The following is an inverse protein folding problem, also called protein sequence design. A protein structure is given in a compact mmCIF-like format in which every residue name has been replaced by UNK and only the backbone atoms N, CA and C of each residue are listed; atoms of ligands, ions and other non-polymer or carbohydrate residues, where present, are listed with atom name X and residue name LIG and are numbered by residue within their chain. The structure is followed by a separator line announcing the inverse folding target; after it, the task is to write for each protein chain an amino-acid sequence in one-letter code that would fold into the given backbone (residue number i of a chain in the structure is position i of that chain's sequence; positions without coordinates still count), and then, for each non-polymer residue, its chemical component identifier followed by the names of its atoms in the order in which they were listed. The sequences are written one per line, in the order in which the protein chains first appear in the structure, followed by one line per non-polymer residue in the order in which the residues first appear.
data_IF_438996954440
#
_entry.id   IF_438996954440
#
_cell.length_a   1.000
_cell.length_b   1.000
_cell.length_c   1.000
_cell.angle_alpha   90.00
_cell.angle_beta   90.00
_cell.angle_gamma   90.00
#
_symmetry.space_group_name_H-M   'P 1'
#
loop_
_entity.id
_entity.type
_entity.pdbx_description
1 polymer ?
#
# COMPACT_ATOMS: atom_id res chain seq x y z
N UNK A 1 -10.51 29.69 -15.31
CA UNK A 1 -10.46 28.19 -15.56
C UNK A 1 -8.12 27.84 -15.20
N UNK A 2 -8.12 28.73 -16.41
CA UNK A 2 -6.48 28.07 -16.61
C UNK A 2 -5.33 28.54 -15.27
N UNK A 3 -5.60 29.07 -14.96
CA UNK A 3 -5.11 29.18 -13.44
C UNK A 3 -4.55 27.75 -12.94
N UNK A 4 -6.15 27.49 -12.59
CA UNK A 4 -5.93 26.69 -11.61
C UNK A 4 -5.36 24.70 -12.17
N UNK A 5 -5.72 24.88 -13.41
CA UNK A 5 -4.82 23.45 -13.72
C UNK A 5 -3.21 24.30 -14.50
N UNK A 6 -3.01 25.10 -14.11
CA UNK A 6 -1.91 25.58 -13.99
C UNK A 6 -1.14 24.68 -13.05
N UNK A 7 -1.75 25.51 -12.11
CA UNK A 7 -1.14 25.35 -10.84
C UNK A 7 -1.27 23.44 -10.45
N UNK A 8 -2.15 22.79 -10.99
CA UNK A 8 -2.64 21.65 -10.48
C UNK A 8 -1.51 20.83 -11.46
N UNK A 9 -0.72 21.04 -12.68
CA UNK A 9 -0.48 20.34 -13.64
C UNK A 9 0.97 20.68 -14.55
N UNK A 10 1.33 21.89 -13.91
CA UNK A 10 2.24 22.37 -14.64
C UNK A 10 3.78 22.63 -13.03
N UNK A 11 5.22 22.22 -13.50
CA UNK A 11 5.78 23.24 -12.61
C UNK A 11 6.13 24.26 -13.00
N UNK A 12 6.28 25.64 -12.06
CA UNK A 12 6.37 26.43 -12.04
C UNK A 12 7.66 27.28 -11.38
N UNK A 13 7.57 26.66 -9.90
CA UNK A 13 8.61 27.15 -8.79
C UNK A 13 8.39 25.76 -7.72
N UNK A 14 9.52 25.85 -6.80
CA UNK A 14 10.26 25.08 -6.42
C UNK A 14 8.95 24.83 -5.01
N UNK A 15 8.66 25.97 -4.69
CA UNK A 15 7.21 26.14 -3.27
C UNK A 15 5.96 25.64 -4.02
N UNK A 16 5.81 25.98 -5.58
CA UNK A 16 4.35 25.43 -5.87
C UNK A 16 4.48 24.02 -6.27
N UNK A 17 5.44 23.17 -6.45
CA UNK A 17 5.99 21.62 -6.88
C UNK A 17 5.45 20.68 -5.18
N UNK A 18 6.25 21.58 -4.31
CA UNK A 18 6.10 21.03 -2.80
C UNK A 18 4.85 21.03 -2.87
N UNK A 19 4.25 22.35 -2.67
CA UNK A 19 2.83 22.09 -2.34
C UNK A 19 1.40 21.32 -3.25
N UNK A 20 2.31 21.36 -4.50
CA UNK A 20 1.10 20.50 -5.52
C UNK A 20 1.30 18.79 -5.11
N UNK A 21 2.60 18.39 -4.95
CA UNK A 21 2.75 17.32 -4.54
C UNK A 21 2.20 16.79 -3.18
N UNK A 22 2.63 17.38 -2.18
CA UNK A 22 2.05 17.15 -0.92
C UNK A 22 0.53 17.14 -0.83
N UNK A 23 -0.34 18.30 -1.77
CA UNK A 23 -1.63 18.17 -1.95
C UNK A 23 -2.25 16.54 -2.94
N UNK A 24 -1.40 16.54 -3.83
CA UNK A 24 -1.75 14.88 -4.77
C UNK A 24 -1.55 13.76 -3.89
N UNK A 25 -0.79 14.13 -3.52
CA UNK A 25 -0.25 12.63 -2.32
C UNK A 25 -0.77 12.38 -0.98
N UNK A 26 -1.53 13.84 -0.47
CA UNK A 26 -2.67 13.83 0.85
C UNK A 26 -4.02 13.37 -0.03
N UNK A 27 -4.40 14.13 -0.92
CA UNK A 27 -5.08 13.57 -1.62
C UNK A 27 -5.72 11.79 -1.70
N UNK A 28 -4.49 11.27 -2.23
CA UNK A 28 -4.32 10.01 -2.45
C UNK A 28 -4.50 8.94 -1.06
N UNK A 29 -3.91 9.80 -0.11
CA UNK A 29 -3.57 8.96 1.04
C UNK A 29 -5.01 8.71 2.18
N UNK A 30 -5.64 10.44 1.66
CA UNK A 30 -7.31 10.12 2.17
C UNK A 30 -8.00 9.75 1.62
N UNK A 31 -7.72 9.82 0.14
CA UNK A 31 -9.07 9.04 -0.81
C UNK A 31 -8.67 7.54 -0.56
N UNK A 32 -7.36 6.80 -0.33
CA UNK A 32 -7.52 5.22 -0.28
C UNK A 32 -7.83 4.82 1.11
N UNK A 33 -7.54 6.07 2.21
CA UNK A 33 -8.14 5.34 3.45
C UNK A 33 -9.40 5.48 3.58
N UNK A 34 -10.45 6.27 3.36
CA UNK A 34 -11.75 6.58 2.85
C UNK A 34 -12.47 5.38 2.26
N UNK A 35 -11.86 5.15 1.09
CA UNK A 35 -11.82 3.89 0.43
C UNK A 35 -12.01 2.32 1.66
N UNK A 36 -10.80 2.41 2.06
CA UNK A 36 -10.35 1.31 2.93
C UNK A 36 -11.32 1.49 4.19
N UNK A 37 -11.86 2.29 4.85
CA UNK A 37 -12.66 2.46 5.66
C UNK A 37 -14.34 1.56 5.43
N UNK A 38 -14.60 2.56 4.07
CA UNK A 38 -15.87 2.32 3.54
C UNK A 38 -15.93 0.43 3.03
N UNK A 39 -15.04 -0.12 2.91
CA UNK A 39 -14.71 -1.50 2.11
C UNK A 39 -14.91 -2.36 3.78
N UNK A 40 -14.21 -2.09 4.47
CA UNK A 40 -14.41 -2.89 6.21
C UNK A 40 -15.74 -2.47 6.50
N UNK A 41 -16.28 -1.24 6.73
CA UNK A 41 -18.15 -1.24 7.23
C UNK A 41 -18.33 -1.94 6.25
N UNK A 42 -18.67 -2.21 5.39
CA UNK A 42 -19.36 -2.75 4.37
C UNK A 42 -19.36 -4.54 4.81
N UNK A 43 -17.75 -4.65 5.00
CA UNK A 43 -17.68 -6.29 5.13
C UNK A 43 -18.13 -6.60 7.20
N UNK A 44 -17.56 -5.59 7.38
CA UNK A 44 -18.86 -6.14 8.94
C UNK A 44 -20.40 -5.60 8.89
N UNK A 45 -20.92 -5.50 8.06
CA UNK A 45 -22.19 -5.46 7.83
C UNK A 45 -22.53 -6.91 6.92
N UNK A 46 -22.04 -7.37 6.34
CA UNK A 46 -21.84 -8.50 5.56
C UNK A 46 -21.92 -9.80 6.24
N UNK A 47 -21.01 -9.93 7.19
CA UNK A 47 -20.45 -10.75 7.82
C UNK A 47 -21.00 -11.04 8.95
N UNK A 48 -21.51 -9.73 9.82
CA UNK A 48 -22.11 -10.00 10.95
C UNK A 48 -20.88 -10.52 11.81
N UNK A 49 -21.05 -10.29 13.45
CA UNK A 49 -20.12 -9.63 14.73
C UNK A 49 -19.12 -10.79 14.66
N UNK A 50 -19.42 -12.55 14.11
CA UNK A 50 -18.16 -13.33 14.62
C UNK A 50 -17.67 -13.42 13.34
N UNK A 51 -17.91 -13.20 12.07
CA UNK A 51 -17.05 -14.25 10.94
C UNK A 51 -16.26 -12.41 10.88
N UNK A 52 -16.36 -11.49 10.99
CA UNK A 52 -16.21 -10.03 11.46
C UNK A 52 -14.37 -10.17 12.41
N UNK A 53 -15.21 -10.69 13.49
CA UNK A 53 -13.94 -10.93 14.08
C UNK A 53 -12.46 -12.14 13.52
N UNK A 54 -13.33 -13.24 13.11
CA UNK A 54 -12.24 -13.56 12.63
C UNK A 54 -11.43 -13.15 11.10
N UNK A 55 -12.48 -12.38 10.34
CA UNK A 55 -11.67 -11.59 9.35
C UNK A 55 -10.57 -10.52 9.87
N UNK A 56 -11.04 -9.81 11.25
CA UNK A 56 -10.20 -8.71 11.53
C UNK A 56 -9.12 -8.85 11.96
N UNK A 57 -9.12 -10.06 12.79
CA UNK A 57 -7.76 -10.84 13.50
C UNK A 57 -7.40 -11.13 11.85
N UNK A 58 -7.35 -11.75 10.86
CA UNK A 58 -6.86 -12.82 9.90
C UNK A 58 -5.88 -11.38 8.91
N UNK A 59 -7.12 -10.38 8.85
CA UNK A 59 -6.72 -8.99 8.36
C UNK A 59 -5.23 -8.26 9.08
N UNK A 60 -5.74 -8.29 10.80
CA UNK A 60 -4.86 -8.07 11.53
C UNK A 60 -3.12 -8.73 11.34
N UNK A 61 -3.43 -10.26 11.54
CA UNK A 61 -2.25 -11.14 11.11
C UNK A 61 -1.55 -10.56 9.67
N UNK A 62 -2.11 -10.33 8.49
CA UNK A 62 -1.66 -9.96 7.21
C UNK A 62 -0.66 -8.91 7.68
N UNK A 63 -1.35 -8.09 7.77
CA UNK A 63 -1.14 -6.31 8.39
C UNK A 63 0.40 -6.85 8.90
N UNK A 64 0.71 -7.64 9.64
CA UNK A 64 1.57 -7.83 10.41
C UNK A 64 2.96 -8.22 9.33
N UNK A 65 2.62 -8.79 8.80
CA UNK A 65 3.83 -9.58 7.83
C UNK A 65 3.80 -8.33 6.63
N UNK A 66 3.18 -7.66 6.53
CA UNK A 66 3.06 -6.45 5.58
C UNK A 66 4.54 -5.78 5.22
N UNK A 67 5.10 -5.79 6.73
CA UNK A 67 6.68 -5.77 6.63
C UNK A 67 8.11 -6.47 5.90
N UNK A 68 7.45 -7.28 5.28
CA UNK A 68 8.15 -8.47 4.71
C UNK A 68 8.23 -8.05 3.35
N UNK A 69 6.98 -7.46 2.49
CA UNK A 69 6.24 -7.68 1.31
C UNK A 69 6.64 -6.15 0.81
N UNK A 70 6.97 -5.14 1.89
CA UNK A 70 7.41 -4.15 1.84
C UNK A 70 9.13 -3.23 2.38
N UNK A 71 10.07 -3.62 2.12
CA UNK A 71 11.12 -3.45 3.03
C UNK A 71 11.49 -2.51 2.79
N UNK A 72 11.07 -1.69 2.11
CA UNK A 72 11.34 0.26 1.65
C UNK A 72 11.71 0.09 0.28
N UNK A 73 11.13 -0.29 -0.55
CA UNK A 73 11.22 -0.84 -1.69
C UNK A 73 11.13 0.31 -2.74
N UNK A 74 9.69 0.82 -2.45
CA UNK A 74 8.98 2.05 -2.77
C UNK A 74 9.59 3.57 -2.81
N UNK A 75 9.92 3.97 -1.39
CA UNK A 75 10.78 5.23 -1.41
C UNK A 75 12.04 4.88 -2.03
N UNK A 76 12.96 3.70 -2.52
CA UNK A 76 14.52 3.60 -2.63
C UNK A 76 13.35 4.06 -4.37
N UNK A 77 12.95 3.79 -5.06
CA UNK A 77 12.40 3.19 -6.19
C UNK A 77 11.91 5.19 -6.56
N UNK A 78 11.32 5.80 -5.98
CA UNK A 78 11.02 6.88 -5.94
C UNK A 78 12.51 8.00 -6.01
N UNK A 79 13.10 7.76 -4.98
CA UNK A 79 14.53 8.29 -4.95
C UNK A 79 14.98 8.40 -6.21
N UNK A 80 15.40 7.33 -6.62
CA UNK A 80 16.54 6.81 -7.84
C UNK A 80 15.73 7.63 -9.08
N UNK A 81 14.50 7.04 -8.97
CA UNK A 81 13.60 7.98 -10.24
C UNK A 81 13.62 9.61 -10.58
N UNK A 82 14.02 10.13 -9.48
CA UNK A 82 14.30 11.13 -8.61
C UNK A 82 15.16 12.00 -9.22
N UNK A 83 16.20 11.12 -8.88
CA UNK A 83 17.44 11.39 -9.73
C UNK A 83 17.85 11.36 -11.05
N UNK A 84 17.58 10.30 -11.58
CA UNK A 84 17.85 9.91 -13.06
C UNK A 84 16.97 9.74 -13.71
N UNK A 85 15.51 10.66 -14.25
CA UNK A 85 14.49 10.12 -14.57
C UNK A 85 14.64 9.58 -16.08
N UNK A 86 15.41 9.87 -16.82
CA UNK A 86 15.64 8.82 -18.06
C UNK A 86 15.50 7.89 -18.01
N UNK A 87 16.29 7.38 -16.71
CA UNK A 87 16.22 5.69 -15.98
C UNK A 87 14.83 5.11 -15.34
N UNK A 88 13.90 5.81 -15.67
CA UNK A 88 12.51 5.38 -14.51
C UNK A 88 11.94 3.96 -14.80
N UNK A 89 12.01 3.66 -16.34
CA UNK A 89 11.22 2.18 -16.39
C UNK A 89 11.88 1.38 -15.98
N UNK A 90 13.80 1.36 -16.11
CA UNK A 90 14.52 -0.04 -15.48
C UNK A 90 14.33 0.18 -13.96
N UNK A 91 14.64 1.19 -13.24
CA UNK A 91 14.26 1.07 -11.70
C UNK A 91 12.77 0.72 -11.40
N UNK A 92 11.83 1.04 -12.20
CA UNK A 92 10.77 0.71 -12.21
C UNK A 92 10.52 -0.81 -12.12
N UNK A 93 11.04 -1.13 -13.50
CA UNK A 93 11.17 -2.84 -13.67
C UNK A 93 11.55 -3.64 -13.03
N UNK A 94 12.66 -3.07 -12.34
CA UNK A 94 13.46 -3.99 -11.30
C UNK A 94 12.88 -4.19 -10.03
N UNK A 95 12.31 -2.48 -9.55
CA UNK A 95 11.57 -2.87 -8.31
C UNK A 95 10.69 -3.65 -8.26
N UNK A 96 9.75 -3.76 -9.24
CA UNK A 96 8.69 -4.29 -9.39
C UNK A 96 9.14 -6.34 -9.40
N UNK A 97 10.01 -6.47 -10.19
CA UNK A 97 9.99 -8.08 -10.11
C UNK A 97 10.78 -8.37 -8.49
N UNK A 98 11.46 -7.32 -8.21
CA UNK A 98 11.79 -7.35 -6.56
C UNK A 98 10.35 -7.65 -5.44
N UNK A 99 9.90 -6.83 -5.83
CA UNK A 99 8.23 -6.74 -5.18
C UNK A 99 7.35 -7.87 -4.95
N UNK A 100 6.88 -8.82 -6.48
CA UNK A 100 6.88 -10.08 -6.51
C UNK A 100 7.43 -10.85 -5.98
N UNK A 101 8.44 -10.79 -5.72
CA UNK A 101 9.10 -11.99 -5.10
C UNK A 101 9.10 -11.98 -3.55
N UNK A 102 9.35 -10.95 -2.90
CA UNK A 102 8.68 -10.03 -1.82
C UNK A 102 7.61 -10.49 -1.07
N UNK A 103 6.55 -10.48 -1.94
CA UNK A 103 5.36 -10.76 -2.12
C UNK A 103 5.14 -12.47 -2.05
N UNK A 104 5.70 -13.22 -2.85
CA UNK A 104 5.68 -14.17 -2.76
C UNK A 104 5.80 -15.40 -1.31
N UNK A 105 7.19 -14.45 -0.95
CA UNK A 105 8.12 -15.17 0.16
C UNK A 105 6.54 -14.60 1.32
N UNK A 106 6.67 -12.82 1.48
CA UNK A 106 5.70 -13.15 2.47
C UNK A 106 3.93 -13.85 2.60
N UNK A 107 3.52 -14.25 1.15
CA UNK A 107 2.50 -15.13 1.24
C UNK A 107 2.81 -16.56 2.25
N UNK A 108 4.03 -16.92 2.18
CA UNK A 108 4.54 -18.47 1.77
C UNK A 108 4.74 -18.29 3.55
N UNK A 109 5.71 -16.96 3.99
CA UNK A 109 5.54 -16.70 5.68
C UNK A 109 4.33 -16.78 6.43
N UNK A 110 3.09 -15.85 5.10
CA UNK A 110 2.00 -15.51 6.17
C UNK A 110 1.13 -17.36 6.72
N UNK A 111 0.96 -18.31 5.18
CA UNK A 111 0.97 -19.30 4.90
C UNK A 111 1.18 -20.39 6.26
N UNK A 112 2.54 -20.84 6.68
CA UNK A 112 3.03 -21.52 7.22
C UNK A 112 3.38 -21.13 8.50
N UNK A 113 3.43 -19.87 8.84
CA UNK A 113 3.90 -19.39 9.97
C UNK A 113 2.44 -18.47 10.99
N UNK A 114 1.64 -18.05 10.46
CA UNK A 114 0.79 -17.58 10.54
C UNK A 114 -0.51 -18.52 11.79
N UNK A 115 0.05 -19.83 11.22
CA UNK A 115 -1.26 -20.87 11.79
C UNK A 115 -0.70 -21.40 12.99
N UNK A 116 0.67 -21.00 13.12
CA UNK A 116 1.30 -21.58 14.54
C UNK A 116 1.02 -20.36 15.61
N UNK A 117 1.15 -19.20 15.26
CA UNK A 117 0.60 -18.24 15.73
C UNK A 117 -1.03 -17.71 16.18
N UNK A 118 -1.71 -18.25 15.43
CA UNK A 118 -2.66 -18.15 15.69
C UNK A 118 -3.84 -19.82 16.65
N UNK A 119 -4.29 -19.28 17.37
CA UNK A 119 -5.07 -20.40 18.58
C UNK A 119 -6.64 -20.47 17.15
N UNK A 120 -6.68 -20.05 16.26
CA UNK A 120 -8.11 -20.48 15.64
C UNK A 120 -8.18 -21.65 15.08
N UNK A 121 -9.47 -22.21 15.30
CA UNK A 121 -9.59 -23.77 14.96
C UNK A 121 -9.81 -23.54 13.51
N UNK A 122 -10.44 -22.40 12.89
CA UNK A 122 -10.84 -22.09 11.30
C UNK A 122 -9.40 -22.22 10.79
N UNK A 123 -8.41 -21.62 11.88
CA UNK A 123 -6.68 -21.56 10.75
C UNK A 123 -6.18 -22.90 10.87
N UNK A 124 -6.48 -24.15 11.54
CA UNK A 124 -5.93 -25.17 11.04
C UNK A 124 -6.24 -25.96 10.08
N UNK A 125 -4.93 -26.42 9.57
CA UNK A 125 -5.21 -27.43 7.98
C UNK A 125 -6.07 -28.41 8.68
#
# INVERSE_FOLDING_TARGET
MSKIKDFLFKNKNVKQIIAKNVFWLGVGQVGSRIIRAFIIIYAARLLGAAEYGVFSYALGLAGFFTVFADIGLSPILTREVAKKPGRGSYYFATTFWMKIILLAVTSLLVIFLAPQFSGIEAAKA
#
